data_IF_824997625774
#
_entry.id   IF_824997625774
#
_cell.length_a   1.000
_cell.length_b   1.000
_cell.length_c   1.000
_cell.angle_alpha   90.00
_cell.angle_beta   90.00
_cell.angle_gamma   90.00
#
_symmetry.space_group_name_H-M   'P 1'
#
loop_
_entity.id
_entity.type
_entity.pdbx_description
1 polymer ?
#
# COMPACT_ATOMS: atom_id res chain seq x y z
N UNK A 1 -1.31 12.67 25.04
CA UNK A 1 -0.22 12.60 23.59
C UNK A 1 0.60 12.75 23.86
N UNK A 2 1.57 11.15 23.31
CA UNK A 2 2.97 10.78 24.00
C UNK A 2 3.84 12.01 23.30
N UNK A 3 4.23 13.04 23.66
CA UNK A 3 5.21 13.74 23.24
C UNK A 3 6.68 13.36 22.64
N UNK A 4 7.25 12.12 23.53
CA UNK A 4 7.82 11.42 22.34
C UNK A 4 7.78 10.63 21.03
N UNK A 5 6.28 10.14 21.42
CA UNK A 5 6.38 9.53 19.94
C UNK A 5 5.80 10.90 18.90
N UNK A 6 5.33 12.03 18.98
CA UNK A 6 5.61 12.87 17.68
C UNK A 6 7.01 12.76 17.16
N UNK A 7 7.83 13.29 18.32
CA UNK A 7 9.68 13.64 18.07
C UNK A 7 9.78 12.78 17.39
N UNK A 8 9.64 11.45 17.62
CA UNK A 8 10.56 10.07 17.06
C UNK A 8 9.19 10.50 15.50
N UNK A 9 8.48 10.37 15.24
CA UNK A 9 7.78 10.47 13.83
C UNK A 9 8.37 11.58 12.69
N UNK A 10 8.56 12.43 13.58
CA UNK A 10 9.25 13.54 12.86
C UNK A 10 10.90 13.61 12.45
N UNK A 11 11.05 12.54 13.04
CA UNK A 11 12.76 12.42 13.26
C UNK A 11 13.10 11.72 11.77
N UNK A 12 13.94 12.28 11.01
CA UNK A 12 14.33 11.80 9.50
C UNK A 12 14.75 10.29 9.54
N UNK A 13 13.96 9.32 8.45
CA UNK A 13 14.16 8.16 8.55
C UNK A 13 15.88 8.38 7.70
N UNK A 14 16.85 7.31 8.34
CA UNK A 14 18.31 7.04 7.77
C UNK A 14 18.22 5.96 7.64
N UNK A 15 17.78 5.61 6.07
CA UNK A 15 17.48 4.41 5.08
C UNK A 15 18.23 4.90 3.86
N UNK A 16 18.82 3.31 3.37
CA UNK A 16 19.02 3.32 1.76
C UNK A 16 18.07 3.46 0.44
N UNK A 17 18.44 3.89 -0.82
CA UNK A 17 17.64 3.54 -1.57
C UNK A 17 17.20 1.81 -2.36
N UNK A 18 18.03 1.53 -1.53
CA UNK A 18 17.39 -0.84 -1.56
C UNK A 18 16.17 -0.48 -0.64
N UNK A 19 16.60 0.15 0.93
CA UNK A 19 15.43 -0.25 1.55
C UNK A 19 14.31 0.18 0.87
N UNK A 20 13.88 1.64 0.99
CA UNK A 20 12.62 1.90 0.01
C UNK A 20 12.22 0.83 -1.05
N UNK A 21 13.09 0.58 -1.93
CA UNK A 21 12.74 -0.34 -3.30
C UNK A 21 12.18 -1.99 -2.52
N UNK A 22 13.09 -2.21 -1.73
CA UNK A 22 12.35 -3.41 -0.34
C UNK A 22 11.26 -3.34 -0.20
N UNK A 23 11.16 -2.29 0.56
CA UNK A 23 9.99 -1.99 1.74
C UNK A 23 8.45 -1.97 0.68
N UNK A 24 8.97 -0.98 -0.93
CA UNK A 24 7.78 -0.57 -1.49
C UNK A 24 7.59 -2.17 -2.66
N UNK A 25 8.07 -3.08 -2.84
CA UNK A 25 8.06 -3.95 -3.44
C UNK A 25 7.21 -5.08 -2.45
N UNK A 26 7.93 -5.04 -1.54
CA UNK A 26 7.02 -5.95 -0.09
C UNK A 26 5.74 -5.70 0.41
N UNK A 27 5.55 -3.98 0.45
CA UNK A 27 4.21 -3.77 0.96
C UNK A 27 2.66 -4.26 0.06
N UNK A 28 2.77 -4.36 -1.02
CA UNK A 28 1.24 -5.04 -1.40
C UNK A 28 1.35 -6.16 -1.55
N UNK A 29 2.90 -6.80 -1.28
CA UNK A 29 2.29 -9.25 -1.21
C UNK A 29 2.22 -8.66 0.46
N UNK A 30 2.85 -8.61 1.60
CA UNK A 30 1.93 -8.12 2.97
C UNK A 30 1.00 -7.85 3.20
N UNK A 31 0.41 -6.61 1.96
CA UNK A 31 -0.78 -6.81 2.48
C UNK A 31 -1.87 -7.64 1.84
N UNK A 32 -1.52 -8.08 0.47
CA UNK A 32 -2.49 -9.34 -0.31
C UNK A 32 -2.19 -10.71 0.98
N UNK A 33 -1.20 -10.88 1.45
CA UNK A 33 -1.48 -12.10 2.72
C UNK A 33 -2.15 -12.03 3.89
N UNK A 34 -1.96 -11.02 4.22
CA UNK A 34 -3.71 -10.57 5.14
C UNK A 34 -4.97 -10.50 4.79
N UNK A 35 -5.05 -9.48 3.76
CA UNK A 35 -6.22 -9.69 3.07
C UNK A 35 -6.91 -10.65 2.25
N UNK A 36 -6.34 -11.67 1.79
CA UNK A 36 -6.70 -12.32 0.87
C UNK A 36 -7.07 -13.40 2.06
N UNK A 37 -6.89 -13.95 3.27
CA UNK A 37 -7.37 -14.16 4.06
C UNK A 37 -8.91 -14.32 4.62
N UNK A 38 -8.91 -12.83 4.80
CA UNK A 38 -9.63 -12.40 5.03
C UNK A 38 -11.02 -12.06 4.23
N UNK A 39 -11.17 -11.73 3.04
CA UNK A 39 -11.67 -12.49 2.25
C UNK A 39 -12.76 -13.35 2.01
N UNK A 40 -11.70 -14.29 1.79
CA UNK A 40 -12.15 -15.87 1.94
C UNK A 40 -13.23 -16.32 3.34
N UNK A 41 -12.74 -16.05 4.71
CA UNK A 41 -13.43 -15.64 5.57
C UNK A 41 -14.66 -15.15 6.04
N UNK A 42 -14.44 -13.72 5.28
CA UNK A 42 -16.23 -13.06 4.89
C UNK A 42 -16.72 -13.55 3.46
N UNK A 43 -16.38 -14.38 2.95
CA UNK A 43 -16.89 -15.34 1.90
C UNK A 43 -17.88 -16.12 2.72
N UNK A 44 -16.99 -17.24 3.78
CA UNK A 44 -17.06 -18.46 4.22
C UNK A 44 -18.48 -17.92 5.20
N UNK A 45 -18.13 -17.36 5.78
CA UNK A 45 -18.64 -16.63 6.83
C UNK A 45 -20.43 -15.89 6.41
N UNK A 46 -20.22 -15.38 4.98
CA UNK A 46 -21.27 -13.94 4.77
C UNK A 46 -22.13 -15.02 3.72
N UNK A 47 -21.92 -15.84 3.05
CA UNK A 47 -22.58 -16.80 1.90
C UNK A 47 -22.33 -17.97 3.01
N UNK A 48 -23.39 -19.00 3.29
CA UNK A 48 -23.45 -19.98 3.28
C UNK A 48 -23.18 -21.21 2.61
N UNK A 49 -22.02 -21.50 2.89
CA UNK A 49 -20.56 -22.22 2.16
C UNK A 49 -21.66 -22.76 0.57
N UNK A 50 -21.90 -22.16 -0.26
CA UNK A 50 -21.74 -22.55 -1.41
C UNK A 50 -21.01 -22.93 -2.50
N UNK A 51 -21.27 -23.89 -4.00
CA UNK A 51 -20.42 -23.44 -4.85
C UNK A 51 -20.14 -22.18 -5.33
N UNK A 52 -21.04 -21.40 -5.67
CA UNK A 52 -20.38 -20.08 -5.86
C UNK A 52 -19.60 -19.63 -4.78
N UNK A 53 -19.59 -19.29 -3.83
CA UNK A 53 -18.59 -19.50 -2.70
C UNK A 53 -17.30 -20.21 -3.02
N UNK A 54 -17.21 -20.88 -3.32
CA UNK A 54 -16.39 -21.39 -4.02
C UNK A 54 -15.20 -21.32 -5.05
N UNK A 55 -16.25 -20.68 -6.01
CA UNK A 55 -15.86 -20.48 -7.35
C UNK A 55 -14.98 -18.83 -6.73
N UNK A 56 -15.72 -18.35 -6.10
CA UNK A 56 -15.05 -16.48 -5.53
C UNK A 56 -13.75 -16.80 -5.01
N UNK A 57 -13.92 -17.99 -3.86
CA UNK A 57 -12.21 -18.36 -3.59
C UNK A 57 -11.76 -18.41 -4.55
N UNK A 58 -11.56 -19.51 -5.15
CA UNK A 58 -10.85 -19.80 -6.64
C UNK A 58 -10.37 -18.43 -7.29
N UNK A 59 -11.22 -17.83 -7.81
CA UNK A 59 -11.15 -16.07 -8.70
C UNK A 59 -10.45 -15.11 -8.13
N UNK A 60 -10.50 -15.30 -6.81
CA UNK A 60 -10.14 -14.09 -5.52
C UNK A 60 -8.41 -13.66 -5.83
N UNK A 61 -7.27 -14.95 -6.48
CA UNK A 61 -6.05 -14.95 -5.94
C UNK A 61 -6.18 -13.91 -7.54
N UNK A 62 -6.68 -14.84 -8.84
CA UNK A 62 -6.55 -14.14 -10.02
C UNK A 62 -6.45 -12.52 -10.10
N UNK A 63 -7.82 -11.66 -9.32
CA UNK A 63 -8.05 -10.46 -8.77
C UNK A 63 -6.57 -9.52 -8.02
N UNK A 64 -5.61 -10.67 -7.04
CA UNK A 64 -4.70 -10.01 -6.11
C UNK A 64 -3.90 -9.94 -7.22
N UNK A 65 -3.82 -10.79 -7.95
CA UNK A 65 -2.44 -10.58 -9.12
C UNK A 65 -2.87 -9.30 -10.05
N UNK A 66 -3.82 -8.87 -10.52
CA UNK A 66 -4.48 -7.45 -11.21
C UNK A 66 -4.02 -6.27 -10.40
N UNK A 67 -4.36 -6.27 -9.04
CA UNK A 67 -4.04 -5.26 -7.98
C UNK A 67 -2.56 -5.09 -7.83
N UNK A 68 -2.13 -6.40 -7.83
CA UNK A 68 -0.39 -5.97 -7.57
C UNK A 68 -0.19 -5.08 -8.88
N UNK A 69 -0.07 -5.67 -9.97
CA UNK A 69 0.26 -5.40 -11.62
C UNK A 69 -0.10 -3.75 -11.50
N UNK A 70 -1.17 -3.27 -11.30
CA UNK A 70 -1.70 -2.42 -11.41
C UNK A 70 -0.88 -1.48 -9.96
N UNK A 71 -0.07 -1.57 -9.05
CA UNK A 71 0.24 -1.18 -7.86
C UNK A 71 1.70 -1.00 -8.66
N UNK A 72 2.46 -2.02 -9.48
CA UNK A 72 3.79 -1.96 -9.84
C UNK A 72 3.65 -0.78 -10.88
N UNK A 73 2.67 -0.91 -11.56
CA UNK A 73 2.60 -0.23 -12.84
C UNK A 73 2.44 1.82 -12.85
N UNK A 74 1.45 1.85 -11.66
CA UNK A 74 0.47 3.25 -11.24
C UNK A 74 1.29 3.85 -10.04
N UNK A 75 1.96 2.81 -9.33
CA UNK A 75 2.18 3.36 -7.44
C UNK A 75 3.36 3.13 -7.54
N UNK A 76 4.37 2.17 -7.60
CA UNK A 76 5.73 1.86 -6.88
C UNK A 76 6.64 3.02 -7.99
N UNK A 77 6.42 3.50 -9.13
CA UNK A 77 7.10 4.27 -9.94
C UNK A 77 7.12 5.84 -9.37
N UNK A 78 6.21 5.94 -8.85
CA UNK A 78 5.44 7.29 -8.45
C UNK A 78 6.12 7.25 -7.26
N UNK A 79 5.76 6.36 -6.08
CA UNK A 79 6.04 6.79 -4.72
C UNK A 79 7.87 6.66 -4.63
N UNK A 80 8.40 5.67 -5.36
CA UNK A 80 10.19 5.57 -5.78
C UNK A 80 10.30 6.92 -5.61
N UNK A 81 10.47 7.35 -7.04
CA UNK A 81 10.50 8.91 -7.35
C UNK A 81 10.44 9.70 -6.03
N UNK A 82 9.20 9.82 -4.90
CA UNK A 82 9.06 10.87 -4.52
C UNK A 82 9.46 10.61 -2.89
N UNK A 83 9.97 9.69 -2.67
CA UNK A 83 10.61 9.23 -1.76
C UNK A 83 12.14 8.82 -1.76
N UNK A 84 12.80 8.84 -3.11
CA UNK A 84 14.24 8.93 -3.60
C UNK A 84 14.08 11.17 -3.55
N UNK A 85 13.23 11.24 -3.79
CA UNK A 85 13.71 12.81 -4.26
C UNK A 85 13.86 13.25 -2.43
N UNK A 86 12.76 12.76 -1.44
CA UNK A 86 12.73 13.08 -0.46
C UNK A 86 14.05 12.81 0.42
N UNK A 87 14.51 11.80 0.19
CA UNK A 87 15.32 11.43 0.79
C UNK A 87 16.85 12.28 0.42
N UNK A 88 17.19 12.24 -0.98
CA UNK A 88 17.97 13.48 -0.99
C UNK A 88 17.59 14.71 -0.51
N UNK A 89 16.74 15.11 -0.19
CA UNK A 89 16.56 16.27 0.49
C UNK A 89 16.98 16.26 1.89
N UNK A 90 16.88 15.07 2.13
CA UNK A 90 17.16 14.91 4.06
C UNK A 90 15.75 15.40 4.66
N UNK A 91 14.35 14.69 4.12
CA UNK A 91 13.10 15.52 4.63
C UNK A 91 12.40 14.15 4.54
N UNK A 92 12.85 12.97 4.48
CA UNK A 92 11.79 11.36 4.54
C UNK A 92 11.75 11.30 5.69
N UNK A 93 10.29 11.10 6.35
CA UNK A 93 10.22 11.08 7.91
C UNK A 93 8.48 10.72 7.53
N UNK A 94 8.18 10.55 8.52
CA UNK A 94 6.48 9.90 8.96
C UNK A 94 5.52 10.51 7.80
N UNK A 95 5.29 12.03 8.30
CA UNK A 95 4.52 13.14 7.66
C UNK A 95 5.24 13.19 5.97
N UNK A 96 6.05 12.96 5.36
CA UNK A 96 6.14 13.36 4.33
C UNK A 96 5.56 11.84 3.14
N UNK A 97 5.99 10.64 3.68
CA UNK A 97 5.39 9.47 3.20
C UNK A 97 4.23 9.37 3.34
N UNK A 98 3.24 9.57 4.51
CA UNK A 98 1.93 10.06 4.82
C UNK A 98 1.47 11.32 3.47
N UNK A 99 2.01 11.91 3.33
CA UNK A 99 1.39 13.01 2.19
C UNK A 99 1.56 12.49 0.75
N UNK A 100 3.10 11.81 0.74
CA UNK A 100 2.82 11.51 -0.70
C UNK A 100 1.71 9.89 -1.33
N UNK A 101 1.26 9.15 0.02
CA UNK A 101 0.68 8.47 -0.83
C UNK A 101 -0.51 8.97 -0.58
N UNK A 102 -1.35 10.18 0.27
CA UNK A 102 -2.24 10.68 0.50
C UNK A 102 -2.93 11.53 -1.41
N UNK A 103 -1.46 12.15 -1.79
CA UNK A 103 -1.42 12.69 -3.01
C UNK A 103 -1.72 11.56 -3.89
N UNK A 104 -0.78 10.47 -3.78
CA UNK A 104 -1.48 9.15 -4.84
C UNK A 104 -2.77 8.84 -4.73
N UNK A 105 -3.37 8.92 -3.72
CA UNK A 105 -5.06 8.57 -3.81
C UNK A 105 -5.65 9.53 -4.28
N UNK A 106 -5.38 10.62 -4.11
CA UNK A 106 -6.35 11.71 -4.41
C UNK A 106 -6.04 11.77 -5.94
N UNK A 107 -5.00 11.70 -6.35
CA UNK A 107 -4.65 11.84 -7.74
C UNK A 107 -5.38 10.21 -8.74
N UNK A 108 -5.31 9.44 -7.97
CA UNK A 108 -5.96 8.10 -8.36
C UNK A 108 -7.69 8.16 -8.37
N UNK A 109 -7.86 8.87 -7.49
CA UNK A 109 -9.53 9.33 -7.48
C UNK A 109 -10.01 9.99 -8.05
N UNK A 110 -8.89 11.32 -8.57
CA UNK A 110 -9.45 11.96 -9.62
C UNK A 110 -9.75 11.56 -10.70
N UNK A 111 -8.60 10.21 -11.19
CA UNK A 111 -8.43 9.29 -12.42
C UNK A 111 -10.04 8.99 -12.77
N UNK A 112 -10.35 8.33 -11.81
CA UNK A 112 -11.33 7.54 -11.66
C UNK A 112 -12.70 8.42 -12.09
N UNK A 113 -13.06 9.65 -11.70
CA UNK A 113 -14.03 10.49 -11.69
C UNK A 113 -13.94 10.78 -13.17
N UNK A 114 -13.10 10.69 -14.29
CA UNK A 114 -13.12 10.92 -15.11
C UNK A 114 -13.51 10.11 -16.43
N UNK A 115 -13.70 9.06 -15.94
CA UNK A 115 -14.34 8.11 -16.90
C UNK A 115 -14.51 6.47 -15.71
N UNK A 116 -15.79 6.66 -16.03
CA UNK A 116 -16.66 5.34 -15.29
C UNK A 116 -17.13 4.38 -16.05
N UNK A 117 -16.05 3.36 -17.07
CA UNK A 117 -16.33 2.50 -17.78
C UNK A 117 -15.61 1.14 -17.02
N UNK A 118 -15.93 -0.08 -17.17
CA UNK A 118 -15.64 -1.35 -16.59
C UNK A 118 -13.67 -1.09 -15.54
N UNK A 119 -13.27 0.00 -16.44
CA UNK A 119 -12.22 0.35 -15.44
C UNK A 119 -12.22 0.92 -14.23
N UNK A 120 -13.28 0.99 -14.41
CA UNK A 120 -13.81 2.20 -12.68
C UNK A 120 -13.87 1.15 -11.55
N UNK A 121 -14.38 -0.18 -11.42
CA UNK A 121 -14.12 -1.15 -10.60
C UNK A 121 -12.87 -1.52 -9.86
N UNK A 122 -11.95 -1.81 -10.79
CA UNK A 122 -10.71 -1.87 -10.69
C UNK A 122 -9.81 -0.97 -10.10
N UNK A 123 -10.52 0.76 -10.30
CA UNK A 123 -9.75 1.61 -9.26
C UNK A 123 -10.03 1.99 -8.51
N UNK A 124 -11.53 1.32 -7.68
CA UNK A 124 -12.41 1.65 -6.51
C UNK A 124 -12.00 0.83 -5.49
N UNK A 125 -11.46 -0.24 -6.46
CA UNK A 125 -10.97 -1.64 -6.01
C UNK A 125 -9.55 -1.57 -5.17
N UNK A 126 -8.65 -0.80 -6.13
CA UNK A 126 -7.47 -0.31 -5.68
C UNK A 126 -7.43 1.03 -4.71
N UNK A 127 -8.33 1.93 -4.75
CA UNK A 127 -8.59 2.83 -3.14
C UNK A 127 -8.51 1.73 -2.14
N UNK A 128 -9.17 0.61 -1.88
CA UNK A 128 -9.33 -0.21 -0.87
C UNK A 128 -7.65 -0.72 -0.29
N UNK A 129 -7.16 -0.89 -1.08
CA UNK A 129 -5.97 -1.61 -0.83
C UNK A 129 -4.97 -0.36 -0.95
N UNK A 130 -4.61 0.89 -1.34
CA UNK A 130 -4.38 1.68 -1.47
C UNK A 130 -3.52 2.22 0.22
N UNK A 131 -4.70 2.10 0.92
CA UNK A 131 -4.65 2.68 2.59
C UNK A 131 -3.74 1.80 3.20
N UNK A 132 -4.30 0.13 3.27
CA UNK A 132 -3.48 -0.85 3.88
C UNK A 132 -1.77 -0.66 2.86
N UNK A 133 -1.49 -0.74 1.88
CA UNK A 133 -0.17 -0.52 1.23
C UNK A 133 0.27 0.21 1.95
N UNK A 134 -0.19 1.53 2.00
CA UNK A 134 0.61 2.81 2.54
C UNK A 134 1.44 2.64 4.11
N UNK A 135 0.49 1.77 4.92
CA UNK A 135 0.67 1.60 6.05
C UNK A 135 1.60 0.36 6.15
N UNK A 136 1.53 -0.78 5.24
CA UNK A 136 2.60 -1.83 4.99
C UNK A 136 4.24 -1.46 4.85
N UNK A 137 3.76 -0.43 3.64
CA UNK A 137 5.51 0.01 3.31
C UNK A 137 5.64 1.10 4.79
N UNK A 138 4.76 2.02 5.00
CA UNK A 138 5.29 2.88 6.38
C UNK A 138 6.03 1.78 7.47
N UNK A 139 5.28 0.77 7.87
CA UNK A 139 6.16 -0.34 9.26
C UNK A 139 7.12 -1.18 8.74
N UNK A 140 7.30 -1.75 7.64
CA UNK A 140 8.80 -2.37 6.88
C UNK A 140 9.97 -0.82 6.47
N UNK A 141 9.47 0.35 6.25
CA UNK A 141 10.36 1.34 6.23
C UNK A 141 11.47 1.47 7.90
N UNK A 142 10.11 2.13 8.88
CA UNK A 142 10.50 1.94 9.97
C UNK A 142 10.88 1.10 10.45
N UNK A 143 10.54 -0.47 10.22
CA UNK A 143 11.92 -1.46 11.09
C UNK A 143 13.05 -1.60 9.97
N UNK A 144 13.53 -1.36 8.97
CA UNK A 144 14.43 -1.09 8.48
C UNK A 144 15.35 -0.05 9.18
N UNK A 145 14.87 1.33 9.15
CA UNK A 145 15.63 2.61 10.51
C UNK A 145 15.98 1.85 11.80
N UNK A 146 15.03 1.40 12.16
CA UNK A 146 15.16 0.77 13.52
C UNK A 146 16.15 -0.43 13.68
N UNK A 147 16.77 -1.22 12.56
CA UNK A 147 17.92 -2.05 12.34
C UNK A 147 19.06 -1.25 12.56
N UNK A 148 19.68 0.28 11.26
CA UNK A 148 20.01 0.76 11.09
C UNK A 148 20.41 1.82 11.81
N UNK A 149 19.45 2.15 12.87
CA UNK A 149 20.03 2.84 13.72
C UNK A 149 20.39 1.82 15.45
N UNK A 150 20.77 1.08 15.41
CA UNK A 150 21.16 0.03 16.51
C UNK A 150 22.65 -0.02 15.92
#
# INVERSE_FOLDING_TARGET
>A
MNYKLITYLKTNLDVSREDITDSLMMAPIYTASIAYPLVCLSIIIGENFTVESFESIITAPIFFIIVLLIYFVFVYVFAYISQTFLLRKKRLNFFTIMASAFLIIILYSSILSWNVSASGAVIMLFSIFAIPIVITYWVLLFKVHRKNSK
#
